data_IF_697872054443
#
_entry.id   IF_697872054443
#
_cell.length_a   1.000
_cell.length_b   1.000
_cell.length_c   1.000
_cell.angle_alpha   90.00
_cell.angle_beta   90.00
_cell.angle_gamma   90.00
#
_symmetry.space_group_name_H-M   'P 1'
#
loop_
_entity.id
_entity.type
_entity.pdbx_description
1 polymer ?
#
# COMPACT_ATOMS: atom_id res chain seq x y z
N UNK A 1 3.04 6.01 11.74
CA UNK A 1 2.93 7.14 11.05
C UNK A 1 3.55 6.98 9.67
N UNK A 2 4.93 6.87 9.26
CA UNK A 2 6.18 6.64 8.43
C UNK A 2 5.02 5.89 7.67
N UNK A 3 4.62 4.44 7.65
CA UNK A 3 3.92 3.72 6.96
C UNK A 3 3.31 4.20 5.79
N UNK A 4 2.27 4.84 6.59
CA UNK A 4 1.14 5.31 5.88
C UNK A 4 1.45 6.92 4.70
N UNK A 5 2.32 7.52 5.25
CA UNK A 5 3.02 8.55 4.72
C UNK A 5 3.39 7.93 3.51
N UNK A 6 3.95 6.85 3.72
CA UNK A 6 5.48 6.41 2.20
C UNK A 6 3.96 5.51 1.57
N UNK A 7 2.75 4.95 1.81
CA UNK A 7 1.92 4.69 1.21
C UNK A 7 1.49 5.80 0.40
N UNK A 8 1.05 6.90 0.93
CA UNK A 8 0.48 8.44 0.39
C UNK A 8 0.86 8.67 -1.13
N UNK A 9 2.83 8.73 -0.56
CA UNK A 9 3.50 9.17 -1.78
C UNK A 9 3.52 8.43 -2.40
N UNK A 10 3.66 6.97 -2.63
CA UNK A 10 3.44 6.09 -3.76
C UNK A 10 2.15 6.23 -4.31
N UNK A 11 1.27 6.13 -3.82
CA UNK A 11 -0.05 6.67 -4.76
C UNK A 11 -0.16 8.25 -5.50
N UNK A 12 0.87 9.52 -5.17
CA UNK A 12 1.11 10.93 -5.24
C UNK A 12 1.94 10.41 -6.45
N UNK A 13 2.91 9.45 -6.62
CA UNK A 13 4.16 9.65 -7.34
C UNK A 13 4.04 8.93 -8.41
N UNK A 14 3.04 7.72 -8.28
CA UNK A 14 2.55 7.35 -9.78
C UNK A 14 1.48 7.68 -10.24
N UNK A 15 0.24 8.30 -9.34
CA UNK A 15 -1.28 8.75 -10.13
C UNK A 15 -0.78 9.95 -10.62
N UNK A 16 -0.24 10.98 -10.15
CA UNK A 16 0.31 12.75 -10.51
C UNK A 16 0.69 12.36 -12.03
N UNK A 17 1.91 11.92 -12.41
CA UNK A 17 2.20 12.04 -13.56
C UNK A 17 1.90 11.62 -14.55
N UNK A 18 0.78 10.04 -14.40
CA UNK A 18 -0.34 9.38 -14.73
C UNK A 18 -0.75 9.76 -15.71
N UNK A 19 -1.65 11.10 -14.57
CA UNK A 19 -2.78 11.94 -15.13
C UNK A 19 -1.96 12.98 -16.40
N UNK A 20 -0.93 13.18 -15.84
CA UNK A 20 -0.09 14.10 -17.49
C UNK A 20 0.52 13.52 -18.00
N UNK A 21 0.02 12.05 -18.61
CA UNK A 21 0.44 11.50 -19.43
C UNK A 21 1.85 10.77 -19.47
N UNK A 22 2.07 11.02 -18.61
CA UNK A 22 4.07 10.50 -18.19
C UNK A 22 4.01 9.48 -17.08
N UNK A 23 4.60 8.30 -18.45
CA UNK A 23 4.97 7.16 -17.36
C UNK A 23 6.25 6.98 -17.66
N UNK A 24 7.17 7.21 -16.57
CA UNK A 24 8.32 6.59 -16.49
C UNK A 24 8.63 5.22 -16.06
N UNK A 25 9.96 4.70 -16.28
CA UNK A 25 10.64 3.68 -15.59
C UNK A 25 11.14 4.01 -14.52
N UNK A 26 11.23 5.38 -14.03
CA UNK A 26 11.99 6.09 -12.73
C UNK A 26 10.90 6.18 -11.86
N UNK A 27 9.36 6.54 -12.28
CA UNK A 27 7.96 6.65 -11.66
C UNK A 27 7.65 5.66 -11.27
N UNK A 28 7.57 4.46 -11.73
CA UNK A 28 7.33 2.92 -11.65
C UNK A 28 7.99 2.59 -10.26
N UNK A 29 9.46 2.71 -10.87
CA UNK A 29 10.26 1.91 -9.76
C UNK A 29 10.14 2.60 -8.12
N UNK A 30 10.13 4.48 -8.65
CA UNK A 30 10.32 4.99 -6.95
C UNK A 30 8.31 4.52 -6.63
N UNK A 31 7.28 4.33 -7.30
CA UNK A 31 6.24 4.06 -6.15
C UNK A 31 6.61 2.49 -6.23
N UNK A 32 7.25 1.87 -6.64
CA UNK A 32 7.64 0.46 -5.96
C UNK A 32 8.25 0.71 -4.89
N UNK A 33 9.22 1.62 -5.08
CA UNK A 33 10.40 1.40 -3.46
C UNK A 33 9.68 2.08 -2.27
N UNK A 34 8.59 2.88 -2.61
CA UNK A 34 7.97 3.41 -1.61
C UNK A 34 6.82 3.18 -1.16
N UNK A 35 6.21 2.01 -1.38
CA UNK A 35 5.39 1.24 -1.83
C UNK A 35 5.53 0.18 -0.89
N UNK A 36 7.28 -0.37 -1.26
CA UNK A 36 7.64 -1.63 -0.04
C UNK A 36 8.34 -1.13 1.30
N UNK A 37 8.77 -0.13 1.09
CA UNK A 37 8.80 0.71 2.53
C UNK A 37 7.55 0.92 3.21
N UNK A 38 6.49 1.21 2.80
CA UNK A 38 5.31 1.46 3.46
C UNK A 38 4.95 0.30 4.25
N UNK A 39 4.95 -0.97 3.25
CA UNK A 39 4.68 -2.35 3.83
C UNK A 39 5.45 -2.75 4.85
N UNK A 40 6.91 -2.69 5.02
CA UNK A 40 8.05 -2.90 6.25
C UNK A 40 7.55 -2.11 6.73
N UNK A 41 7.17 -0.58 7.17
CA UNK A 41 7.06 0.42 8.18
C UNK A 41 5.95 -0.32 8.70
N UNK A 42 5.22 -0.92 7.81
CA UNK A 42 3.32 -0.87 8.69
C UNK A 42 3.78 -2.72 9.39
N UNK A 43 5.13 -3.61 8.81
CA UNK A 43 4.81 -4.73 9.70
C UNK A 43 5.80 -4.56 10.96
N UNK A 44 6.88 -3.62 10.85
CA UNK A 44 7.24 -2.90 11.68
C UNK A 44 6.52 -2.40 13.06
N UNK A 45 5.55 -1.24 12.52
CA UNK A 45 4.92 -0.68 13.51
C UNK A 45 3.51 -1.75 14.07
N UNK A 46 3.57 -3.15 13.13
CA UNK A 46 2.40 -4.23 14.15
C UNK A 46 3.09 -4.95 15.01
N UNK A 47 4.33 -5.25 14.80
CA UNK A 47 5.54 -5.87 15.73
C UNK A 47 5.47 -5.01 17.23
N UNK A 48 5.86 -3.77 17.01
CA UNK A 48 5.62 -2.72 18.20
C UNK A 48 4.48 -2.54 18.71
N UNK A 49 3.19 -2.86 18.43
CA UNK A 49 2.19 -3.09 18.89
C UNK A 49 1.89 -4.35 19.43
N UNK A 50 2.43 -5.62 19.46
CA UNK A 50 2.36 -6.78 20.50
C UNK A 50 1.89 -6.07 21.75
N UNK A 51 0.82 -7.38 22.24
CA UNK A 51 0.51 -6.98 23.41
C UNK A 51 -0.35 -5.95 24.06
N UNK A 52 -0.17 -5.26 22.98
CA UNK A 52 -1.37 -3.76 23.02
C UNK A 52 -2.88 -3.71 22.47
N UNK A 53 -3.75 -3.12 23.15
CA UNK A 53 -4.92 -3.21 22.77
C UNK A 53 -4.99 -3.31 21.68
N UNK A 54 -4.01 -2.06 20.22
CA UNK A 54 -4.10 -1.23 19.24
C UNK A 54 -3.25 -2.73 17.85
N UNK A 55 -3.27 -4.04 18.76
CA UNK A 55 -2.29 -4.75 18.08
C UNK A 55 -3.47 -5.56 16.59
N UNK A 56 -4.44 -5.63 17.23
CA UNK A 56 -5.34 -6.17 15.89
C UNK A 56 -5.10 -5.25 14.75
N UNK A 57 -5.60 -3.72 15.23
CA UNK A 57 -5.90 -3.00 14.22
C UNK A 57 -4.40 -2.77 13.11
N UNK A 58 -3.28 -2.72 13.94
CA UNK A 58 -2.32 -2.96 12.85
C UNK A 58 -1.91 -4.23 12.38
N UNK A 59 -2.48 -5.35 12.88
CA UNK A 59 -2.42 -6.74 11.72
C UNK A 59 -3.36 -6.19 10.71
N UNK A 60 -4.77 -5.74 11.07
CA UNK A 60 -5.45 -5.50 9.63
C UNK A 60 -4.92 -5.19 8.60
N UNK A 61 -4.40 -3.66 8.44
CA UNK A 61 -3.50 -2.83 8.28
C UNK A 61 -2.48 -3.63 7.49
N UNK A 62 -1.64 -4.32 8.19
CA UNK A 62 -0.42 -5.10 7.82
C UNK A 62 -0.94 -6.33 6.74
N UNK A 63 -2.15 -6.93 7.15
CA UNK A 63 -2.69 -7.81 5.55
C UNK A 63 -3.02 -7.29 4.73
N UNK A 64 -3.79 -6.13 4.96
CA UNK A 64 -4.14 -5.45 3.39
C UNK A 64 -2.84 -4.87 3.15
N UNK A 65 -1.96 -4.10 3.77
CA UNK A 65 -0.73 -4.10 3.23
C UNK A 65 -0.03 -4.75 2.11
N UNK A 66 -0.02 -6.43 2.31
CA UNK A 66 0.61 -7.46 1.89
C UNK A 66 -0.14 -8.22 0.73
N UNK A 67 -1.59 -8.05 0.60
CA UNK A 67 -2.55 -8.03 -0.34
C UNK A 67 -1.85 -7.43 -1.42
N UNK A 68 -1.57 -5.51 -1.32
CA UNK A 68 -1.10 -5.02 -2.39
C UNK A 68 -0.03 -5.18 -2.72
N UNK A 69 1.02 -5.16 -2.23
CA UNK A 69 2.14 -5.73 -2.20
C UNK A 69 2.47 -6.83 -3.30
N UNK A 70 1.35 -7.91 -2.28
CA UNK A 70 1.14 -9.43 -4.01
C UNK A 70 0.65 -8.90 -5.27
N UNK A 71 -0.27 -8.36 -4.91
CA UNK A 71 -1.34 -8.19 -6.39
C UNK A 71 -0.12 -7.04 -7.13
N UNK A 72 0.55 -6.26 -6.37
CA UNK A 72 1.46 -5.52 -7.49
C UNK A 72 2.94 -5.97 -7.89
N UNK A 73 3.18 -7.12 -7.26
CA UNK A 73 4.07 -8.03 -7.52
C UNK A 73 3.79 -8.84 -8.69
N UNK A 74 2.21 -9.56 -8.69
CA UNK A 74 1.58 -10.02 -9.73
C UNK A 74 1.63 -9.00 -11.07
N UNK A 75 1.76 -7.80 -11.11
CA UNK A 75 1.40 -7.26 -12.14
C UNK A 75 2.49 -6.98 -13.25
N UNK A 76 3.66 -7.17 -12.26
CA UNK A 76 5.48 -7.41 -12.98
C UNK A 76 5.22 -8.25 -13.55
N UNK A 77 4.68 -9.65 -12.98
CA UNK A 77 5.14 -10.73 -13.54
C UNK A 77 4.17 -11.02 -14.46
N UNK A 78 3.06 -10.65 -14.61
CA UNK A 78 1.56 -11.55 -15.33
C UNK A 78 0.68 -9.98 -16.22
N UNK A 79 1.17 -8.85 -15.75
CA UNK A 79 1.05 -7.87 -16.65
C UNK A 79 -0.64 -7.07 -16.03
N UNK A 80 -1.04 -6.71 -17.34
CA UNK A 80 -2.63 -6.06 -17.02
C UNK A 80 -3.66 -6.85 -16.41
N UNK A 81 -4.32 -8.39 -16.69
CA UNK A 81 -5.13 -8.66 -15.91
C UNK A 81 -4.99 -8.56 -14.12
N UNK A 82 -3.74 -8.43 -13.49
CA UNK A 82 -3.71 -8.27 -11.89
C UNK A 82 -3.63 -6.73 -11.68
N UNK A 83 -3.94 -5.75 -12.91
CA UNK A 83 -3.59 -4.83 -12.12
C UNK A 83 -4.95 -3.91 -11.11
N UNK A 84 -6.68 -4.78 -12.39
CA UNK A 84 -7.84 -4.82 -11.02
C UNK A 84 -7.71 -5.06 -9.63
N UNK A 85 -7.17 -5.96 -9.61
CA UNK A 85 -6.69 -6.74 -8.67
C UNK A 85 -6.03 -5.97 -7.14
N UNK A 86 -4.94 -5.43 -7.50
CA UNK A 86 -4.00 -4.60 -7.29
C UNK A 86 -4.70 -3.17 -6.81
N UNK A 87 -5.70 -2.52 -7.62
CA UNK A 87 -6.53 -1.59 -7.31
C UNK A 87 -7.65 -1.98 -6.46
N UNK A 88 -8.13 -2.96 -6.20
CA UNK A 88 -9.45 -3.63 -5.45
C UNK A 88 -8.27 -4.09 -3.60
N UNK A 89 -7.47 -3.96 -4.00
CA UNK A 89 -6.87 -4.11 -3.12
C UNK A 89 -5.76 -2.66 -2.63
N UNK A 90 -6.03 -1.97 -2.61
CA UNK A 90 -5.51 -0.65 -2.77
C UNK A 90 -6.53 0.46 -1.97
N UNK A 91 -8.14 -0.34 -2.46
CA UNK A 91 -9.37 0.53 -2.07
C UNK A 91 -9.59 -0.46 -0.80
N UNK A 92 -9.41 -1.30 -0.50
CA UNK A 92 -9.83 -1.99 0.56
C UNK A 92 -9.06 -1.17 1.87
N UNK A 93 -7.44 -0.79 1.53
CA UNK A 93 -6.96 -0.12 2.47
C UNK A 93 -7.92 0.98 3.10
N UNK A 94 -8.39 2.32 2.29
CA UNK A 94 -9.11 3.22 2.54
C UNK A 94 -9.97 2.53 3.24
N UNK A 95 -11.17 1.29 2.58
CA UNK A 95 -11.98 1.33 3.61
C UNK A 95 -11.62 0.77 4.85
N UNK A 96 -10.82 -0.28 5.25
CA UNK A 96 -10.21 -0.35 6.49
C UNK A 96 -10.03 0.75 7.07
N UNK A 97 -8.79 1.68 6.93
CA UNK A 97 -8.71 3.15 7.17
C UNK A 97 -10.39 3.79 7.90
N UNK A 98 -11.12 3.80 7.08
CA UNK A 98 -12.30 4.37 7.40
C UNK A 98 -13.17 3.85 8.11
N UNK A 99 -13.39 2.65 8.34
CA UNK A 99 -13.98 1.58 9.40
C UNK A 99 -12.92 1.77 10.78
N UNK A 100 -11.42 1.98 10.70
CA UNK A 100 -11.03 1.72 12.13
C UNK A 100 -10.81 3.80 12.85
N UNK A 101 -11.26 4.75 11.70
CA UNK A 101 -11.48 5.95 12.11
C UNK A 101 -13.23 6.22 12.77
N UNK A 102 -13.84 5.36 12.20
CA UNK A 102 -15.16 5.27 12.82
C UNK A 102 -15.44 4.63 13.70
N UNK A 103 -14.83 3.52 14.15
CA UNK A 103 -14.79 2.74 14.91
C UNK A 103 -14.00 2.99 16.31
#
# INVERSE_FOLDING_TARGET
MLSHGCFFAALLVYYIPKAFGKKTRFIINLHMVLGSLSVLGMLYETAMKFGTDRFLKYVGFSCVMLAIAGTGYLITKNGKPSVKWHILATLSFFAYLALIIIL
#
